data_IF_015981009443
#
_entry.id   IF_015981009443
#
_cell.length_a   1.000
_cell.length_b   1.000
_cell.length_c   1.000
_cell.angle_alpha   90.00
_cell.angle_beta   90.00
_cell.angle_gamma   90.00
#
_symmetry.space_group_name_H-M   'P 1'
#
loop_
_entity.id
_entity.type
_entity.pdbx_description
1 polymer ?
#
# COMPACT_ATOMS: atom_id res chain seq x y z
N UNK A 1 21.19 30.36 22.24
CA UNK A 1 21.01 29.96 23.16
C UNK A 1 20.58 27.91 23.53
N UNK A 2 21.24 26.95 23.39
CA UNK A 2 21.05 25.64 23.37
C UNK A 2 19.92 24.99 23.09
N UNK A 3 19.35 24.07 22.51
CA UNK A 3 18.39 23.04 22.30
C UNK A 3 18.85 21.91 23.82
N UNK A 4 17.76 21.71 24.60
CA UNK A 4 17.60 20.82 25.36
C UNK A 4 17.09 19.54 24.79
N UNK A 5 17.98 18.53 24.48
CA UNK A 5 17.54 17.43 24.18
C UNK A 5 17.46 16.56 25.65
N UNK A 6 15.70 16.02 25.46
CA UNK A 6 15.72 15.27 26.33
C UNK A 6 15.43 13.80 25.98
N UNK A 7 16.17 12.57 26.45
CA UNK A 7 16.20 11.22 25.69
C UNK A 7 15.95 11.07 26.40
N UNK A 8 14.32 10.07 26.59
CA UNK A 8 13.85 8.94 27.55
C UNK A 8 12.17 8.80 26.78
N UNK A 9 11.92 7.66 26.92
CA UNK A 9 10.56 6.90 26.25
C UNK A 9 9.60 7.87 26.30
N UNK A 10 8.90 8.67 25.62
CA UNK A 10 7.61 9.74 25.56
C UNK A 10 7.86 10.53 24.08
N UNK A 11 7.55 9.90 23.15
CA UNK A 11 6.78 10.78 22.10
C UNK A 11 7.35 12.75 21.63
N UNK A 12 8.03 12.59 21.06
CA UNK A 12 9.00 14.14 20.93
C UNK A 12 7.64 15.02 20.12
N UNK A 13 7.23 15.48 21.41
CA UNK A 13 6.79 16.73 20.88
C UNK A 13 7.98 17.83 20.48
N UNK A 14 7.42 18.18 19.03
CA UNK A 14 8.25 19.29 18.38
C UNK A 14 7.66 20.94 18.77
N UNK A 15 8.35 21.48 20.09
CA UNK A 15 7.89 22.65 19.71
C UNK A 15 8.92 23.48 19.05
N UNK A 16 7.89 24.28 18.25
CA UNK A 16 8.24 24.98 17.52
C UNK A 16 7.87 26.64 18.02
N UNK A 17 9.15 27.07 18.54
CA UNK A 17 9.05 28.72 18.58
C UNK A 17 9.19 29.37 17.79
N UNK A 18 7.82 30.40 17.17
CA UNK A 18 7.87 31.69 15.89
C UNK A 18 7.91 32.45 17.06
N UNK A 19 9.32 32.87 17.27
CA UNK A 19 8.71 34.75 17.75
C UNK A 19 8.97 35.47 16.33
N UNK A 20 7.78 36.02 16.68
CA UNK A 20 7.21 37.48 15.82
C UNK A 20 7.41 38.28 16.86
N UNK A 21 8.24 39.38 16.23
CA UNK A 21 8.65 40.67 17.27
C UNK A 21 7.36 41.60 17.77
N UNK A 22 6.97 42.25 19.42
CA UNK A 22 6.11 42.53 19.67
C UNK A 22 4.69 42.41 20.45
N UNK A 23 4.68 41.22 20.75
CA UNK A 23 3.54 40.46 21.79
C UNK A 23 3.99 38.84 21.46
N UNK A 24 4.54 38.98 23.12
CA UNK A 24 4.97 37.19 23.50
C UNK A 24 3.39 36.36 23.48
N UNK A 25 2.76 36.23 22.44
CA UNK A 25 1.98 35.32 22.59
C UNK A 25 1.88 34.16 22.49
N UNK A 26 2.11 33.37 23.61
CA UNK A 26 2.44 31.88 23.34
C UNK A 26 0.55 31.51 22.82
N UNK A 27 1.09 30.74 21.11
CA UNK A 27 0.03 30.23 20.51
C UNK A 27 0.40 29.01 20.86
N UNK A 28 -0.40 28.39 22.08
CA UNK A 28 -0.44 26.53 22.25
C UNK A 28 -0.85 26.55 20.88
N UNK A 29 -0.42 25.80 19.88
CA UNK A 29 -0.74 25.19 18.80
C UNK A 29 -1.00 23.63 19.51
N UNK A 30 -2.22 23.56 19.45
CA UNK A 30 -2.67 22.50 20.14
C UNK A 30 -2.29 21.41 18.61
N UNK A 31 -1.36 21.21 18.27
CA UNK A 31 -1.00 19.60 17.20
C UNK A 31 -2.08 18.70 17.97
N UNK A 32 -3.31 18.45 17.20
CA UNK A 32 -4.20 17.42 17.44
C UNK A 32 -2.80 16.36 17.39
N UNK A 33 -2.94 15.77 17.88
CA UNK A 33 -1.62 14.30 18.60
C UNK A 33 -2.09 13.54 17.25
N UNK A 34 -1.61 13.81 15.93
CA UNK A 34 -1.65 12.78 14.83
C UNK A 34 -1.71 11.85 15.76
N UNK A 35 -2.86 11.00 16.13
CA UNK A 35 -2.82 9.14 16.54
C UNK A 35 -2.40 8.63 14.87
N UNK A 36 -1.11 8.12 15.52
CA UNK A 36 -0.27 7.56 14.73
C UNK A 36 -1.28 6.13 14.57
N UNK A 37 -2.26 6.31 13.77
CA UNK A 37 -3.42 5.30 13.85
C UNK A 37 -2.29 3.89 13.42
N UNK A 38 -2.09 3.40 14.31
CA UNK A 38 -1.20 2.10 14.09
C UNK A 38 -1.84 1.55 13.03
N UNK A 39 -1.25 1.62 11.83
CA UNK A 39 -1.42 1.21 10.29
C UNK A 39 -1.79 -0.56 10.61
N UNK A 40 -2.99 -1.00 10.48
CA UNK A 40 -3.12 -2.45 10.59
C UNK A 40 -2.70 -3.04 9.26
N UNK A 41 -1.69 -3.87 8.96
CA UNK A 41 -1.35 -4.39 7.96
C UNK A 41 -1.63 -6.21 8.32
N UNK A 42 -2.39 -6.59 7.78
CA UNK A 42 -2.14 -8.41 7.95
C UNK A 42 -2.53 -8.81 6.31
N UNK A 43 -1.92 -9.95 6.74
CA UNK A 43 -2.18 -10.92 5.32
C UNK A 43 -2.71 -12.19 6.12
N UNK A 44 -3.86 -12.88 5.18
CA UNK A 44 -4.55 -13.97 6.04
C UNK A 44 -4.53 -14.80 4.25
N UNK A 45 -4.56 -16.25 4.67
CA UNK A 45 -4.59 -17.23 3.39
C UNK A 45 -5.95 -18.05 4.37
N UNK A 46 -6.69 -18.55 3.14
CA UNK A 46 -7.72 -19.27 3.22
C UNK A 46 -8.08 -19.74 1.91
N UNK A 47 -9.07 -21.23 2.19
CA UNK A 47 -9.35 -22.05 1.56
C UNK A 47 -10.63 -21.25 0.54
N UNK A 48 -10.47 -21.38 -0.99
CA UNK A 48 -11.90 -20.75 -1.56
C UNK A 48 -13.03 -22.20 -2.16
N UNK A 49 -13.79 -22.43 -0.94
CA UNK A 49 -14.57 -23.22 -1.44
C UNK A 49 -15.42 -23.16 -2.57
N UNK A 50 -15.82 -23.36 -3.31
CA UNK A 50 -16.98 -23.54 -4.33
C UNK A 50 -17.80 -24.61 -4.03
N UNK A 51 -19.36 -24.21 -4.49
CA UNK A 51 -20.69 -25.13 -3.97
C UNK A 51 -20.59 -26.67 -4.36
N UNK A 52 -19.39 -26.87 -5.08
CA UNK A 52 -19.23 -28.53 -5.67
C UNK A 52 -18.55 -28.97 -4.25
N UNK A 53 -19.27 -30.01 -4.12
CA UNK A 53 -18.61 -30.65 -3.05
C UNK A 53 -17.92 -31.56 -3.04
N UNK A 54 -17.64 -31.98 -4.35
CA UNK A 54 -16.63 -32.98 -4.59
C UNK A 54 -15.53 -32.73 -4.82
N UNK A 55 -14.63 -31.32 -4.56
CA UNK A 55 -12.97 -30.95 -5.38
C UNK A 55 -12.28 -31.53 -3.94
N UNK A 56 -11.55 -32.73 -3.89
CA UNK A 56 -10.73 -32.97 -3.11
C UNK A 56 -9.32 -32.35 -3.00
N UNK A 57 -9.34 -31.17 -3.68
CA UNK A 57 -8.15 -30.01 -4.08
C UNK A 57 -8.69 -28.64 -4.01
N UNK A 58 -8.51 -27.63 -2.84
CA UNK A 58 -9.49 -26.64 -2.96
C UNK A 58 -8.29 -25.20 -3.05
N UNK A 59 -8.56 -24.22 -4.20
CA UNK A 59 -7.82 -23.18 -4.14
C UNK A 59 -7.56 -22.34 -2.99
N UNK A 60 -6.16 -21.72 -2.85
CA UNK A 60 -5.86 -21.25 -1.40
C UNK A 60 -6.05 -19.63 -2.29
N UNK A 61 -6.49 -18.74 -1.28
CA UNK A 61 -6.85 -16.81 -1.49
C UNK A 61 -6.17 -16.76 -0.82
N UNK A 62 -5.93 -15.28 -0.81
CA UNK A 62 -5.15 -14.45 0.08
C UNK A 62 -5.65 -13.51 0.39
N UNK A 63 -5.90 -12.44 1.72
CA UNK A 63 -6.16 -11.34 1.40
C UNK A 63 -5.34 -10.17 2.37
N UNK A 64 -5.53 -8.89 1.84
CA UNK A 64 -4.36 -8.12 2.44
C UNK A 64 -5.91 -7.01 3.01
N UNK A 65 -5.56 -6.97 4.80
CA UNK A 65 -6.19 -5.70 5.11
C UNK A 65 -5.17 -4.86 5.48
N UNK A 66 -5.75 -3.48 5.12
CA UNK A 66 -4.80 -2.05 5.15
C UNK A 66 -5.73 -1.52 5.65
N UNK A 67 -5.46 -0.75 7.18
CA UNK A 67 -5.89 0.60 7.24
C UNK A 67 -7.90 0.27 7.06
N UNK A 68 -8.37 -1.04 7.46
CA UNK A 68 -9.86 -0.98 6.85
C UNK A 68 -9.99 -1.64 5.45
N UNK A 69 -8.97 -1.07 4.66
CA UNK A 69 -9.41 -1.46 3.08
C UNK A 69 -8.83 -2.81 2.72
N UNK A 70 -9.71 -4.15 1.99
CA UNK A 70 -9.06 -4.87 1.62
C UNK A 70 -9.17 -5.39 0.42
N UNK A 71 -8.32 -6.07 0.42
CA UNK A 71 -8.01 -6.78 -1.23
C UNK A 71 -7.86 -8.60 -1.17
N UNK A 72 -8.17 -8.56 -2.28
CA UNK A 72 -8.14 -10.28 -2.41
C UNK A 72 -7.20 -10.98 -3.84
N UNK A 73 -6.67 -11.58 -3.64
CA UNK A 73 -5.69 -12.28 -4.57
C UNK A 73 -5.53 -13.79 -4.40
N UNK A 74 -5.25 -15.03 -5.50
CA UNK A 74 -4.56 -15.93 -5.36
C UNK A 74 -3.72 -16.16 -4.99
N UNK A 75 -3.38 -17.35 -4.28
CA UNK A 75 -1.72 -17.81 -3.77
C UNK A 75 -1.33 -18.92 -4.95
N UNK A 76 -2.48 -19.03 -6.03
CA UNK A 76 -1.96 -20.05 -7.33
C UNK A 76 -1.21 -21.29 -7.12
N UNK A 77 -2.01 -21.70 -5.64
CA UNK A 77 -1.96 -23.43 -5.27
C UNK A 77 -2.89 -23.70 -4.72
N UNK A 78 -3.53 -25.04 -5.14
CA UNK A 78 -4.48 -25.93 -4.77
C UNK A 78 -3.86 -26.81 -3.47
N UNK A 79 -4.79 -27.45 -2.44
CA UNK A 79 -4.72 -27.50 -1.46
C UNK A 79 -5.31 -28.82 -0.84
N UNK A 80 -5.46 -30.00 -0.52
CA UNK A 80 -6.24 -31.25 0.03
C UNK A 80 -7.07 -30.24 1.15
N UNK A 81 -8.19 -30.33 1.37
CA UNK A 81 -8.94 -29.54 2.75
C UNK A 81 -8.66 -30.33 3.41
N UNK A 82 -8.06 -31.53 3.17
CA UNK A 82 -8.00 -32.36 5.34
C UNK A 82 -6.48 -31.68 5.66
N UNK A 83 -5.87 -31.19 4.73
CA UNK A 83 -4.58 -30.89 5.11
C UNK A 83 -4.41 -29.21 5.49
N UNK A 84 -5.73 -28.70 5.39
CA UNK A 84 -5.84 -27.28 5.76
C UNK A 84 -6.15 -26.64 7.56
N UNK A 85 -5.43 -26.22 8.00
CA UNK A 85 -5.89 -25.84 9.65
C UNK A 85 -6.64 -23.70 9.09
N UNK A 86 -7.64 -23.85 9.34
CA UNK A 86 -8.50 -22.82 9.16
C UNK A 86 -8.06 -21.70 10.20
N UNK A 87 -7.55 -21.95 11.25
CA UNK A 87 -7.06 -20.83 12.16
C UNK A 87 -5.71 -20.36 12.20
N UNK A 88 -5.02 -20.95 11.63
CA UNK A 88 -3.52 -20.65 10.90
C UNK A 88 -3.48 -20.09 9.98
N UNK A 89 -4.57 -20.35 8.68
CA UNK A 89 -4.34 -19.95 7.34
C UNK A 89 -3.15 -20.46 6.90
N UNK A 90 -2.61 -22.27 7.10
CA UNK A 90 -2.03 -22.82 6.61
C UNK A 90 -1.78 -23.97 6.44
N UNK A 91 -1.25 -24.60 5.92
CA UNK A 91 -1.05 -26.25 5.92
C UNK A 91 -0.81 -27.37 7.12
N UNK A 92 -1.42 -28.36 7.93
CA UNK A 92 -1.82 -28.92 9.12
C UNK A 92 -0.10 -29.81 8.98
N UNK A 93 0.57 -30.39 9.98
CA UNK A 93 1.26 -31.25 10.12
C UNK A 93 2.46 -31.13 9.60
N UNK A 94 3.76 -32.11 9.57
CA UNK A 94 5.42 -31.65 9.17
C UNK A 94 5.23 -32.61 7.50
N UNK A 95 4.54 -32.75 6.78
CA UNK A 95 4.75 -33.43 5.81
C UNK A 95 5.58 -32.52 4.80
N UNK A 96 6.30 -32.96 3.86
CA UNK A 96 7.20 -32.41 3.41
C UNK A 96 6.04 -31.69 2.06
N UNK A 97 4.83 -31.84 1.64
CA UNK A 97 4.17 -31.27 1.32
C UNK A 97 3.76 -30.00 2.11
N UNK A 98 3.22 -30.30 3.46
CA UNK A 98 2.61 -28.82 4.17
C UNK A 98 3.57 -28.38 4.15
N UNK A 99 4.69 -28.87 4.16
CA UNK A 99 6.42 -27.66 4.13
C UNK A 99 6.43 -26.86 2.94
N UNK A 100 6.01 -27.20 2.29
CA UNK A 100 6.18 -26.84 0.93
C UNK A 100 5.22 -25.71 0.49
N UNK A 101 3.94 -26.19 0.49
CA UNK A 101 2.40 -25.27 0.76
C UNK A 101 2.80 -23.96 1.74
N UNK A 102 3.40 -24.12 3.15
CA UNK A 102 4.08 -23.02 3.88
C UNK A 102 4.78 -22.39 3.41
N UNK A 103 5.96 -23.08 3.14
CA UNK A 103 6.90 -21.82 2.61
C UNK A 103 6.75 -21.15 1.50
N UNK A 104 5.73 -21.66 0.55
CA UNK A 104 5.16 -20.76 -0.71
C UNK A 104 3.90 -20.10 -0.20
N UNK A 105 3.21 -19.85 0.59
CA UNK A 105 2.81 -19.03 1.55
C UNK A 105 3.27 -17.95 2.71
N UNK A 106 4.61 -18.26 3.56
CA UNK A 106 5.79 -17.89 3.91
C UNK A 106 6.82 -16.54 3.15
N UNK A 107 6.71 -16.79 1.46
CA UNK A 107 7.14 -16.51 0.59
C UNK A 107 6.51 -15.23 0.18
N UNK A 108 5.11 -15.51 -0.57
CA UNK A 108 3.98 -14.63 -0.54
C UNK A 108 3.64 -13.28 0.74
N UNK A 109 3.69 -14.00 1.56
CA UNK A 109 3.83 -12.76 2.73
C UNK A 109 4.69 -11.73 2.65
N UNK A 110 6.33 -12.45 2.59
CA UNK A 110 7.53 -11.60 3.00
C UNK A 110 7.58 -10.95 1.82
N UNK A 111 7.16 -11.08 0.70
CA UNK A 111 7.03 -10.44 -0.89
C UNK A 111 6.09 -9.56 -1.06
N UNK A 112 4.62 -9.38 0.08
CA UNK A 112 3.63 -8.18 -0.02
C UNK A 112 4.36 -7.64 1.23
N UNK A 113 4.88 -7.78 2.22
CA UNK A 113 5.52 -7.12 3.26
C UNK A 113 6.23 -6.22 2.89
N UNK A 114 7.44 -6.63 1.81
CA UNK A 114 8.17 -5.49 1.02
C UNK A 114 7.67 -4.71 0.25
N UNK A 115 6.76 -5.05 -0.54
CA UNK A 115 5.74 -4.04 -1.47
C UNK A 115 4.83 -2.91 -0.47
N UNK A 116 4.66 -3.74 0.80
CA UNK A 116 4.03 -2.81 1.42
C UNK A 116 4.81 -1.78 2.42
N UNK A 117 6.25 -2.26 2.64
CA UNK A 117 7.12 -1.38 3.06
C UNK A 117 7.59 -0.34 2.30
N UNK A 118 8.16 -0.12 1.36
CA UNK A 118 8.56 0.36 -0.19
C UNK A 118 7.49 1.32 -0.17
N UNK A 119 6.13 1.15 -0.41
CA UNK A 119 4.95 1.47 -0.21
C UNK A 119 4.93 2.86 0.40
N UNK A 120 5.01 2.64 1.67
CA UNK A 120 5.34 3.02 3.06
C UNK A 120 5.85 4.57 3.30
N UNK A 121 7.08 4.16 2.38
CA UNK A 121 8.44 4.46 2.66
C UNK A 121 7.90 6.09 1.72
N UNK A 122 7.18 5.59 0.54
CA UNK A 122 7.46 6.83 -0.83
C UNK A 122 5.52 7.77 -0.50
N UNK A 123 4.43 6.71 -0.06
CA UNK A 123 3.27 7.52 0.01
C UNK A 123 2.46 7.45 0.96
N UNK A 124 1.97 8.94 1.70
CA UNK A 124 1.30 9.21 2.09
C UNK A 124 -0.30 8.43 2.69
N UNK A 125 -0.30 7.34 1.54
CA UNK A 125 -1.89 6.49 1.63
C UNK A 125 -1.50 5.53 1.24
N UNK A 126 -1.26 4.00 2.11
CA UNK A 126 -1.41 3.03 1.29
C UNK A 126 -3.01 2.24 1.43
N UNK A 127 -2.91 1.57 0.44
CA UNK A 127 -4.29 0.89 0.49
C UNK A 127 -4.16 -0.46 0.34
N UNK A 128 -4.74 -1.75 0.34
CA UNK A 128 -4.10 -2.95 0.04
C UNK A 128 -4.46 -3.45 -1.46
N UNK A 129 -5.46 -2.24 -2.55
CA UNK A 129 -5.02 -2.88 -3.82
C UNK A 129 -3.71 -2.32 -4.49
N UNK A 130 -3.24 -0.90 -3.58
CA UNK A 130 -1.96 -0.93 -4.29
C UNK A 130 -1.40 -1.63 -3.80
N UNK A 131 -1.24 -2.63 -3.18
CA UNK A 131 0.12 -3.41 -2.40
C UNK A 131 0.27 -4.35 -3.25
N UNK A 132 -1.51 -4.94 -3.44
CA UNK A 132 -1.65 -5.89 -4.52
C UNK A 132 -1.27 -5.93 -5.78
N UNK A 133 -1.19 -4.53 -6.26
CA UNK A 133 -0.99 -4.51 -7.51
C UNK A 133 0.72 -4.10 -7.94
N UNK A 134 1.38 -3.99 -6.72
CA UNK A 134 2.34 -3.41 -6.80
C UNK A 134 2.87 -4.93 -6.65
N UNK A 135 2.76 -6.01 -6.31
CA UNK A 135 3.57 -7.54 -5.98
C UNK A 135 2.72 -7.87 -7.25
N UNK A 136 1.79 -7.90 -7.81
CA UNK A 136 1.26 -8.32 -9.63
C UNK A 136 2.27 -7.81 -10.33
N UNK A 137 3.39 -6.97 -10.45
CA UNK A 137 4.01 -6.14 -11.42
C UNK A 137 2.91 -5.19 -12.07
N UNK A 138 1.70 -5.19 -11.59
CA UNK A 138 0.85 -4.15 -12.14
C UNK A 138 1.05 -2.85 -11.52
N UNK A 139 1.75 -2.43 -11.69
CA UNK A 139 2.36 -0.88 -11.35
C UNK A 139 1.41 0.14 -11.43
N UNK A 140 1.49 1.43 -10.94
CA UNK A 140 0.11 2.34 -10.80
C UNK A 140 -0.06 2.29 -12.18
N UNK A 141 -0.92 2.28 -13.02
CA UNK A 141 -1.08 2.51 -14.51
C UNK A 141 -1.99 3.76 -13.81
N UNK A 142 -2.21 3.96 -12.86
CA UNK A 142 -2.72 5.55 -12.51
C UNK A 142 -2.10 6.48 -12.96
N UNK A 143 -1.86 7.49 -13.98
CA UNK A 143 -1.52 8.61 -14.75
C UNK A 143 -2.21 9.00 -13.69
N UNK A 144 -1.64 10.09 -12.71
CA UNK A 144 -2.86 11.55 -12.13
C UNK A 144 -3.12 12.20 -13.40
N UNK A 145 -4.42 13.29 -13.35
CA UNK A 145 -4.66 14.21 -14.33
C UNK A 145 -3.50 14.81 -15.09
N UNK A 146 -2.94 15.20 -13.80
CA UNK A 146 -1.42 16.11 -14.34
C UNK A 146 -0.23 15.75 -15.20
N UNK A 147 0.00 14.26 -15.01
CA UNK A 147 0.58 13.81 -15.67
C UNK A 147 0.21 13.70 -17.37
N UNK A 148 -1.57 12.99 -17.45
CA UNK A 148 -1.43 13.02 -18.51
C UNK A 148 -2.31 14.10 -19.42
N UNK A 149 -2.57 15.24 -18.56
CA UNK A 149 -2.44 16.23 -19.15
C UNK A 149 -1.19 16.76 -20.39
N UNK A 150 0.00 16.57 -19.34
CA UNK A 150 1.35 17.13 -19.65
C UNK A 150 1.59 16.16 -21.04
N UNK A 151 1.59 14.95 -20.47
CA UNK A 151 1.72 14.28 -21.62
C UNK A 151 1.02 14.77 -22.83
N UNK A 152 -0.49 14.91 -23.00
CA UNK A 152 -1.19 15.30 -24.19
C UNK A 152 -0.68 16.76 -24.85
N UNK A 153 -0.27 18.25 -23.41
CA UNK A 153 0.20 19.50 -23.86
C UNK A 153 1.90 19.20 -24.64
N UNK A 154 2.31 18.28 -24.09
CA UNK A 154 3.63 17.58 -24.96
C UNK A 154 3.36 17.47 -26.66
N UNK A 155 2.05 16.48 -26.88
CA UNK A 155 1.80 16.32 -27.93
C UNK A 155 1.31 16.84 -28.90
N UNK A 156 0.57 17.73 -28.41
CA UNK A 156 -0.27 18.92 -28.87
C UNK A 156 1.14 19.53 -29.36
N UNK A 157 2.17 19.99 -28.58
CA UNK A 157 3.53 20.96 -29.22
C UNK A 157 4.45 20.44 -30.09
N UNK A 158 4.78 18.79 -30.54
CA UNK A 158 4.90 17.87 -31.25
C UNK A 158 4.26 18.24 -32.81
N UNK A 159 3.20 18.84 -32.49
CA UNK A 159 1.92 18.66 -33.74
C UNK A 159 2.09 20.04 -34.56
N UNK A 160 2.51 21.14 -33.55
CA UNK A 160 2.57 22.59 -34.14
C UNK A 160 3.11 22.56 -35.53
N UNK A 161 2.55 23.15 -36.32
CA UNK A 161 2.89 23.33 -37.92
C UNK A 161 2.95 22.15 -38.84
N UNK A 162 2.13 21.23 -38.34
CA UNK A 162 2.09 19.66 -39.39
C UNK A 162 -0.23 20.01 -39.20
N UNK A 163 -0.29 19.63 -38.21
CA UNK A 163 -1.70 19.53 -38.25
C UNK A 163 -2.51 20.89 -36.92
N UNK A 164 -1.81 21.16 -36.30
CA UNK A 164 -1.84 22.16 -35.33
C UNK A 164 -1.86 23.64 -35.24
N UNK A 165 -2.01 24.27 -34.87
CA UNK A 165 -1.53 26.04 -34.51
C UNK A 165 -1.06 25.72 -33.52
N UNK A 166 -0.47 26.76 -32.94
CA UNK A 166 0.66 27.11 -31.65
C UNK A 166 -0.22 27.59 -31.20
N UNK A 167 -1.72 28.65 -31.23
CA UNK A 167 -2.31 29.53 -30.61
C UNK A 167 -3.35 28.29 -29.93
N UNK A 168 -3.58 27.06 -30.47
CA UNK A 168 -4.00 26.32 -30.09
C UNK A 168 -3.21 25.35 -28.62
N UNK A 169 -2.02 24.86 -28.83
CA UNK A 169 -1.25 24.83 -27.70
C UNK A 169 -1.05 25.52 -26.65
N UNK A 170 -0.83 27.21 -26.64
CA UNK A 170 -1.33 27.93 -25.84
C UNK A 170 -2.39 28.12 -24.85
N UNK A 171 -3.62 27.82 -25.36
CA UNK A 171 -4.89 27.62 -24.74
C UNK A 171 -4.68 26.52 -24.04
N UNK A 172 -4.16 25.57 -23.75
CA UNK A 172 -4.20 24.13 -22.82
C UNK A 172 -2.83 24.46 -21.92
N UNK A 173 -1.84 25.01 -22.20
CA UNK A 173 -0.38 25.35 -21.55
C UNK A 173 -0.95 26.71 -20.02
N UNK A 174 -1.94 27.62 -20.61
CA UNK A 174 -2.38 28.22 -19.28
C UNK A 174 -3.23 27.60 -17.89
#
# INVERSE_FOLDING_TARGET
>A
MPAVTYNGYLQSITLIFILSDDSAEIIFVHLKKAEFMRSTFKVLFYLKRNKDKDQKVVPVMGRITINGTISQFSAKINVPEQLWEVKGGRAKGKSVESERINRHLDNIRIQIGKHYQSICDHDAYVTAEKVKNAWLGMGERYRTLVNVFEHYTNDLFKRIGVDRSESTWWRYRA
#
